data_IF_880621953350
#
_entry.id   IF_880621953350
#
_cell.length_a   1.000
_cell.length_b   1.000
_cell.length_c   1.000
_cell.angle_alpha   90.00
_cell.angle_beta   90.00
_cell.angle_gamma   90.00
#
_symmetry.space_group_name_H-M   'P 1'
#
loop_
_entity.id
_entity.type
_entity.pdbx_description
1 polymer ?
#
# COMPACT_ATOMS: atom_id res chain seq x y z
N UNK A 1 -25.90 5.35 26.25
CA UNK A 1 -25.46 5.85 24.61
C UNK A 1 -24.13 6.20 24.33
N UNK A 2 -23.15 6.92 24.67
CA UNK A 2 -22.15 7.50 25.02
C UNK A 2 -21.21 6.38 25.95
N UNK A 3 -21.25 4.95 25.72
CA UNK A 3 -20.86 4.30 26.28
C UNK A 3 -19.33 3.77 25.38
N UNK A 4 -18.20 3.85 25.98
CA UNK A 4 -17.19 3.41 24.69
C UNK A 4 -16.79 2.50 23.73
N UNK A 5 -17.75 1.61 24.37
CA UNK A 5 -17.47 0.14 24.03
C UNK A 5 -18.47 0.19 22.71
N UNK A 6 -19.63 0.84 23.39
CA UNK A 6 -21.30 1.42 22.24
C UNK A 6 -20.12 2.25 20.75
N UNK A 7 -19.27 3.41 20.98
CA UNK A 7 -18.66 4.04 20.26
C UNK A 7 -17.82 2.70 19.53
N UNK A 8 -16.63 2.15 19.84
CA UNK A 8 -16.24 0.92 19.22
C UNK A 8 -17.04 0.29 18.25
N UNK A 9 -17.68 -0.44 18.38
CA UNK A 9 -18.81 -0.82 18.30
C UNK A 9 -19.42 -0.72 16.48
N UNK A 10 -19.53 1.12 17.02
CA UNK A 10 -20.00 2.05 15.65
C UNK A 10 -18.65 1.83 14.98
N UNK A 11 -17.59 2.50 15.19
CA UNK A 11 -16.19 2.67 14.48
C UNK A 11 -15.86 1.53 14.23
N UNK A 12 -16.50 -0.20 14.47
CA UNK A 12 -16.51 -1.16 13.72
C UNK A 12 -17.14 -1.42 12.55
N UNK A 13 -18.66 -1.00 12.45
CA UNK A 13 -19.46 -0.70 11.63
C UNK A 13 -19.13 -0.33 10.32
N UNK A 14 -18.36 1.25 10.55
CA UNK A 14 -17.99 2.05 9.55
C UNK A 14 -16.94 1.33 8.50
N UNK A 15 -16.27 -0.17 9.42
CA UNK A 15 -14.87 -0.53 8.64
C UNK A 15 -15.36 -1.63 7.80
N UNK A 16 -16.96 -2.21 8.35
CA UNK A 16 -17.86 -3.17 7.80
C UNK A 16 -17.97 -2.58 6.64
N UNK A 17 -18.91 -1.40 6.44
CA UNK A 17 -20.15 -0.73 5.54
C UNK A 17 -18.29 -0.44 4.00
N UNK A 18 -16.94 -0.03 4.81
CA UNK A 18 -15.91 0.48 3.64
C UNK A 18 -15.53 -1.07 3.32
N UNK A 19 -15.52 -1.66 3.79
CA UNK A 19 -15.19 -2.75 2.82
C UNK A 19 -16.06 -3.54 2.17
N UNK A 20 -16.99 -3.32 1.97
CA UNK A 20 -18.51 -3.49 1.27
C UNK A 20 -18.59 -2.66 0.29
N UNK A 21 -17.89 -1.42 -0.12
CA UNK A 21 -17.61 -0.28 -0.57
C UNK A 21 -18.91 0.87 -0.14
N UNK A 22 -19.33 0.90 0.79
CA UNK A 22 -20.89 1.53 1.08
C UNK A 22 -19.86 2.43 2.18
N UNK A 23 -19.19 3.48 1.01
CA UNK A 23 -18.52 4.64 1.69
C UNK A 23 -19.23 5.72 2.23
N UNK A 24 -20.33 6.09 1.91
CA UNK A 24 -21.62 7.06 2.70
C UNK A 24 -21.56 6.36 4.00
N UNK A 25 -22.26 4.94 3.73
CA UNK A 25 -22.61 4.53 5.12
C UNK A 25 -21.13 4.30 6.23
N UNK A 26 -20.32 4.26 5.52
CA UNK A 26 -18.89 4.27 6.30
C UNK A 26 -18.80 5.45 7.16
N UNK A 27 -18.73 6.61 6.58
CA UNK A 27 -18.33 7.67 6.77
C UNK A 27 -19.27 8.18 7.90
N UNK A 28 -20.73 8.58 7.74
CA UNK A 28 -21.58 8.97 8.63
C UNK A 28 -21.45 7.34 9.80
N UNK A 29 -20.78 6.30 9.91
CA UNK A 29 -20.36 5.75 11.36
C UNK A 29 -19.48 6.03 11.79
N UNK A 30 -18.24 6.49 10.94
CA UNK A 30 -16.64 7.13 11.33
C UNK A 30 -17.47 8.48 12.25
N UNK A 31 -17.86 9.02 11.57
CA UNK A 31 -17.88 10.67 12.04
C UNK A 31 -19.01 10.45 13.25
N UNK A 32 -19.83 9.83 13.29
CA UNK A 32 -20.53 9.36 14.30
C UNK A 32 -19.64 9.07 16.11
N UNK A 33 -18.77 7.92 15.46
CA UNK A 33 -18.25 7.29 16.56
C UNK A 33 -16.89 8.28 16.58
N UNK A 34 -16.18 9.30 16.28
CA UNK A 34 -15.37 9.73 16.30
C UNK A 34 -16.28 11.60 17.57
N UNK A 35 -17.26 11.93 17.16
CA UNK A 35 -18.08 12.80 18.12
C UNK A 35 -18.08 12.17 19.15
N UNK A 36 -18.54 11.06 19.36
CA UNK A 36 -19.00 9.89 20.40
C UNK A 36 -17.37 10.33 21.36
N UNK A 37 -16.48 9.88 20.75
CA UNK A 37 -15.17 9.33 21.59
C UNK A 37 -14.30 10.94 22.17
N UNK A 38 -14.29 11.87 21.04
CA UNK A 38 -14.09 13.45 21.36
C UNK A 38 -14.91 13.50 22.81
N UNK A 39 -15.95 13.41 22.22
CA UNK A 39 -16.80 14.05 24.26
C UNK A 39 -16.49 12.80 25.17
N UNK A 40 -15.98 11.78 25.00
CA UNK A 40 -15.38 10.23 26.21
C UNK A 40 -14.89 10.53 26.73
N UNK A 41 -13.91 10.77 25.61
CA UNK A 41 -12.22 10.61 25.74
C UNK A 41 -11.64 11.04 25.51
N UNK A 42 -11.41 12.60 24.94
CA UNK A 42 -10.69 13.68 24.62
C UNK A 42 -10.66 13.68 23.00
N UNK A 43 -9.69 14.66 22.31
CA UNK A 43 -9.50 14.80 20.85
C UNK A 43 -8.46 13.87 20.56
N UNK A 44 -7.21 13.99 21.68
CA UNK A 44 -5.88 13.58 21.74
C UNK A 44 -5.92 11.77 22.05
N UNK A 45 -7.21 11.51 22.29
CA UNK A 45 -7.21 9.56 22.89
C UNK A 45 -6.69 9.32 21.89
N UNK A 46 -6.27 7.95 21.58
CA UNK A 46 -5.78 7.09 21.27
C UNK A 46 -6.70 6.69 20.07
N UNK A 47 -7.58 5.80 21.10
CA UNK A 47 -8.72 5.64 20.39
C UNK A 47 -9.74 6.72 19.28
N UNK A 48 -9.75 7.58 19.76
CA UNK A 48 -10.47 9.00 18.51
C UNK A 48 -9.71 9.34 17.68
N UNK A 49 -8.41 9.15 17.47
CA UNK A 49 -6.94 9.65 16.69
C UNK A 49 -7.45 8.11 15.59
N UNK A 50 -7.23 7.00 16.18
CA UNK A 50 -7.61 5.97 15.36
C UNK A 50 -8.51 5.98 14.78
N UNK A 51 -10.07 6.54 14.90
CA UNK A 51 -11.22 6.94 13.99
C UNK A 51 -10.71 8.08 13.03
N UNK A 52 -10.07 8.81 13.65
CA UNK A 52 -9.99 10.26 12.96
C UNK A 52 -8.70 9.47 11.59
N UNK A 53 -7.94 8.65 11.74
CA UNK A 53 -7.00 7.88 10.82
C UNK A 53 -7.77 7.59 9.45
N UNK A 54 -9.06 6.82 10.44
CA UNK A 54 -9.55 5.30 9.14
C UNK A 54 -10.43 6.57 8.52
N UNK A 55 -11.03 7.71 8.79
CA UNK A 55 -11.34 8.56 8.21
C UNK A 55 -10.51 9.17 6.97
N UNK A 56 -9.68 9.78 7.48
CA UNK A 56 -8.21 9.44 6.39
C UNK A 56 -8.14 8.34 5.03
N UNK A 57 -8.26 7.54 5.37
CA UNK A 57 -8.46 6.44 4.74
C UNK A 57 -9.86 5.93 3.93
N UNK A 58 -11.00 6.82 4.01
CA UNK A 58 -12.19 6.71 3.68
C UNK A 58 -12.06 8.01 2.68
N UNK A 59 -11.76 8.89 3.02
CA UNK A 59 -11.54 10.03 2.07
C UNK A 59 -10.79 10.13 1.03
N UNK A 60 -9.30 9.43 1.26
CA UNK A 60 -8.47 9.03 0.45
C UNK A 60 -9.07 8.16 -1.06
N UNK A 61 -9.60 6.97 0.05
CA UNK A 61 -10.21 5.89 -1.42
C UNK A 61 -11.71 6.40 -1.88
N UNK A 62 -12.45 7.96 -1.51
CA UNK A 62 -13.57 8.65 -2.46
C UNK A 62 -12.72 9.73 -3.29
N UNK A 63 -11.15 9.87 -3.34
CA UNK A 63 -10.75 10.85 -4.16
C UNK A 63 -10.60 12.12 -3.44
N UNK A 64 -11.27 11.90 -2.20
CA UNK A 64 -11.00 13.11 -1.58
C UNK A 64 -9.36 13.66 -0.85
N UNK A 65 -8.70 13.49 -1.59
CA UNK A 65 -7.00 13.92 -0.83
C UNK A 65 -7.11 14.79 -0.14
N UNK A 66 -7.69 16.44 -0.21
CA UNK A 66 -7.55 17.42 1.31
C UNK A 66 -7.95 17.00 2.49
N UNK A 67 -9.11 16.44 2.84
CA UNK A 67 -10.12 15.77 3.67
C UNK A 67 -9.09 15.43 4.43
N UNK A 68 -8.68 13.80 3.65
CA UNK A 68 -7.47 13.43 4.08
C UNK A 68 -5.99 13.55 4.30
N UNK A 69 -5.65 14.47 3.79
CA UNK A 69 -4.75 15.16 4.11
C UNK A 69 -5.05 15.63 5.98
N UNK A 70 -6.26 16.54 5.88
CA UNK A 70 -6.04 17.16 7.18
C UNK A 70 -6.22 16.29 8.32
N UNK A 71 -7.00 15.03 8.27
CA UNK A 71 -7.33 14.03 8.90
C UNK A 71 -6.24 13.11 9.26
N UNK A 72 -5.44 12.75 7.90
CA UNK A 72 -4.25 12.29 8.32
C UNK A 72 -3.07 13.04 8.87
N UNK A 73 -2.85 14.59 9.04
CA UNK A 73 -2.17 15.73 9.86
C UNK A 73 -2.71 15.54 11.51
N UNK A 74 -3.61 15.56 11.42
CA UNK A 74 -4.85 15.31 12.81
C UNK A 74 -4.54 14.15 13.75
N UNK A 75 -4.19 13.07 12.96
CA UNK A 75 -3.99 12.02 13.33
C UNK A 75 -2.49 11.98 13.86
N UNK A 76 -1.67 12.54 13.00
CA UNK A 76 -0.14 12.80 13.53
C UNK A 76 0.28 13.62 14.62
N UNK A 77 -0.21 14.44 14.82
CA UNK A 77 0.16 15.54 15.64
C UNK A 77 -0.19 14.94 16.99
N UNK A 78 -1.62 14.31 16.84
CA UNK A 78 -2.14 13.74 18.36
C UNK A 78 -1.83 12.68 18.74
N UNK A 79 -0.67 11.80 18.14
CA UNK A 79 -0.42 10.13 18.09
C UNK A 79 1.14 10.69 18.04
N UNK A 80 2.05 11.97 18.38
CA UNK A 80 3.17 12.76 18.18
C UNK A 80 3.07 12.87 20.10
N UNK A 81 2.02 13.75 20.26
CA UNK A 81 1.73 13.84 21.42
C UNK A 81 1.57 12.84 22.79
N UNK A 82 0.55 11.67 22.38
CA UNK A 82 0.31 10.43 23.11
C UNK A 82 1.67 10.04 23.19
N UNK A 83 2.13 9.64 22.28
CA UNK A 83 3.31 8.21 22.23
C UNK A 83 4.75 8.63 21.85
N UNK A 84 4.74 10.25 21.47
CA UNK A 84 6.27 10.93 20.71
C UNK A 84 6.15 10.41 19.14
N UNK A 85 7.23 10.89 18.55
CA UNK A 85 7.50 11.38 17.14
C UNK A 85 7.80 9.58 16.64
N UNK A 86 8.40 8.88 17.42
CA UNK A 86 9.06 7.77 16.93
C UNK A 86 8.37 6.00 17.50
N UNK A 87 7.09 6.33 17.96
CA UNK A 87 5.84 5.36 17.96
C UNK A 87 5.94 4.79 16.97
N UNK A 88 5.63 3.40 16.76
CA UNK A 88 5.09 2.51 15.74
C UNK A 88 3.86 3.54 15.09
N UNK A 89 3.00 3.29 15.97
CA UNK A 89 1.43 3.77 15.07
C UNK A 89 1.29 5.56 14.87
N UNK A 90 2.21 6.34 15.21
CA UNK A 90 2.82 7.20 14.69
C UNK A 90 3.70 7.77 13.28
N UNK A 91 4.38 6.83 13.15
CA UNK A 91 5.20 6.18 11.83
C UNK A 91 4.45 5.74 10.78
N UNK A 92 3.26 4.86 11.50
CA UNK A 92 2.24 4.53 10.66
C UNK A 92 1.12 5.57 9.37
N UNK A 93 1.29 6.84 10.77
CA UNK A 93 0.10 7.87 10.27
C UNK A 93 1.75 8.35 9.20
N UNK A 94 2.76 8.51 9.58
CA UNK A 94 3.58 9.50 8.56
C UNK A 94 3.70 8.79 7.69
N UNK A 95 3.89 7.61 7.21
CA UNK A 95 3.89 6.42 5.83
C UNK A 95 2.71 7.06 4.93
N UNK A 96 1.37 6.59 5.65
CA UNK A 96 0.02 7.26 5.09
C UNK A 96 0.25 8.28 4.43
N UNK A 97 0.24 9.86 5.04
CA UNK A 97 0.89 10.90 4.41
C UNK A 97 1.66 11.12 3.13
N UNK A 98 3.04 10.53 3.50
CA UNK A 98 3.82 9.70 2.24
C UNK A 98 3.15 9.39 1.20
N UNK A 99 2.33 8.16 1.33
CA UNK A 99 1.14 7.41 0.27
C UNK A 99 0.58 8.63 -0.02
N UNK A 100 -0.18 9.25 0.56
CA UNK A 100 -1.06 10.33 0.06
C UNK A 100 -0.81 11.57 -0.53
N UNK A 101 1.08 12.07 -0.53
CA UNK A 101 1.65 13.12 -0.97
C UNK A 101 2.28 12.42 -2.41
N UNK A 102 2.48 11.56 -2.13
CA UNK A 102 2.92 10.35 -3.66
C UNK A 102 1.81 10.48 -4.67
N UNK A 103 0.29 10.51 -4.37
CA UNK A 103 -0.34 10.24 -4.86
C UNK A 103 -0.99 11.56 -5.61
N UNK A 104 -0.90 12.45 -4.82
CA UNK A 104 -0.92 14.02 -4.94
C UNK A 104 0.28 14.23 -6.16
N UNK A 105 1.16 13.44 -6.55
CA UNK A 105 2.39 13.90 -7.39
C UNK A 105 3.41 14.97 -6.48
N UNK A 106 3.12 15.38 -5.17
CA UNK A 106 4.00 15.88 -3.97
C UNK A 106 5.49 15.06 -3.67
N UNK A 107 5.75 14.39 -4.59
CA UNK A 107 7.06 13.61 -4.49
C UNK A 107 8.27 13.81 -3.54
N UNK A 108 8.33 15.06 -3.05
CA UNK A 108 9.35 15.71 -2.50
C UNK A 108 8.61 15.18 -0.83
N UNK A 109 7.27 16.01 -0.45
CA UNK A 109 6.82 15.60 0.58
C UNK A 109 6.88 14.38 1.21
N UNK A 110 6.88 13.82 0.03
CA UNK A 110 5.95 12.14 0.54
C UNK A 110 7.50 11.38 0.58
N UNK A 111 8.81 11.74 -0.14
CA UNK A 111 10.06 11.83 0.49
C UNK A 111 10.54 11.72 1.84
N UNK A 112 10.31 12.92 2.10
CA UNK A 112 10.41 13.39 3.85
C UNK A 112 9.45 12.79 4.48
N UNK A 113 8.32 12.52 4.37
CA UNK A 113 7.50 11.20 5.04
C UNK A 113 7.87 10.01 5.17
N UNK A 114 8.59 9.44 4.06
CA UNK A 114 8.79 7.93 4.04
C UNK A 114 10.03 7.92 4.61
N UNK A 115 11.31 8.52 4.64
CA UNK A 115 12.57 8.57 5.06
C UNK A 115 12.25 9.22 7.08
N UNK A 116 11.63 9.46 6.93
CA UNK A 116 11.19 9.76 8.32
C UNK A 116 10.74 8.66 8.74
N UNK A 117 9.75 7.95 8.08
CA UNK A 117 9.09 6.49 8.76
C UNK A 117 10.07 5.36 8.74
N UNK A 118 10.89 4.90 7.88
CA UNK A 118 12.12 4.85 7.68
C UNK A 118 13.14 4.23 9.17
N UNK A 119 13.95 6.13 9.52
CA UNK A 119 14.27 6.12 10.58
C UNK A 119 14.02 5.53 11.74
N UNK A 120 12.52 6.13 11.87
CA UNK A 120 11.86 5.41 13.61
C UNK A 120 11.25 4.05 12.93
N UNK A 121 11.08 3.07 11.62
CA UNK A 121 11.03 1.60 12.02
C UNK A 121 12.26 1.40 12.07
N UNK A 122 13.68 1.69 11.77
CA UNK A 122 14.63 0.80 11.56
C UNK A 122 14.74 1.10 13.15
N UNK A 123 14.66 1.97 13.98
CA UNK A 123 15.49 2.11 15.37
C UNK A 123 14.05 1.67 16.06
N UNK A 124 13.08 1.26 15.53
CA UNK A 124 12.14 0.90 16.67
C UNK A 124 11.75 -0.91 16.65
N UNK A 125 12.38 -1.63 15.58
CA UNK A 125 12.36 -2.93 14.79
C UNK A 125 13.17 -3.34 14.12
N UNK A 126 14.05 -2.49 13.73
CA UNK A 126 14.90 -3.25 13.55
C UNK A 126 15.77 -2.75 11.50
N UNK A 127 16.43 -2.84 10.90
CA UNK A 127 16.32 -2.36 9.00
C UNK A 127 15.95 -4.08 8.56
N UNK A 128 15.91 -5.14 9.43
CA UNK A 128 15.39 -6.41 8.66
C UNK A 128 13.90 -6.71 9.10
N UNK A 129 13.22 -6.06 9.99
CA UNK A 129 11.98 -5.96 9.92
C UNK A 129 11.20 -5.46 8.77
N UNK A 130 10.11 -6.32 8.94
CA UNK A 130 9.10 -6.43 7.32
C UNK A 130 8.30 -5.11 7.51
N UNK A 131 7.58 -4.19 8.34
CA UNK A 131 7.18 -3.12 8.28
C UNK A 131 8.33 -2.08 7.66
N UNK A 132 9.71 -2.12 8.16
CA UNK A 132 10.60 -1.17 7.90
C UNK A 132 10.78 -1.98 6.32
N UNK A 133 11.17 -2.55 5.88
CA UNK A 133 11.13 -3.21 4.45
C UNK A 133 9.82 -2.80 3.80
N UNK A 134 8.77 -2.84 4.25
CA UNK A 134 7.75 -2.30 3.33
C UNK A 134 7.43 -0.96 3.07
N UNK A 135 8.08 -0.12 3.97
CA UNK A 135 8.65 1.30 3.61
C UNK A 135 9.85 1.60 2.73
N UNK A 136 10.93 0.57 2.99
CA UNK A 136 12.04 0.44 2.15
C UNK A 136 11.41 0.27 0.63
N UNK A 137 10.34 -0.46 0.39
CA UNK A 137 10.23 -0.71 -0.84
C UNK A 137 9.08 0.52 -1.47
N UNK A 138 8.36 1.38 -0.88
CA UNK A 138 7.80 2.35 -0.80
C UNK A 138 8.76 3.71 -1.22
N UNK A 139 9.88 3.50 -0.63
CA UNK A 139 10.91 4.43 -1.50
C UNK A 139 11.31 4.06 -2.58
N UNK A 140 11.37 2.62 -3.04
CA UNK A 140 11.82 2.48 -3.86
C UNK A 140 11.19 2.73 -5.33
N UNK A 141 9.47 2.60 -5.06
CA UNK A 141 8.42 3.27 -5.72
C UNK A 141 8.44 4.68 -5.84
N UNK A 142 8.93 5.60 -4.99
CA UNK A 142 9.02 6.82 -4.83
C UNK A 142 10.44 7.44 -5.81
N UNK A 143 11.29 6.73 -5.57
CA UNK A 143 12.32 7.12 -6.51
C UNK A 143 12.62 6.84 -7.59
N UNK A 144 11.86 5.46 -8.20
CA UNK A 144 11.62 4.72 -9.40
C UNK A 144 10.90 6.14 -10.29
N UNK A 145 9.17 6.62 -9.09
CA UNK A 145 8.58 7.80 -9.55
C UNK A 145 9.22 9.25 -10.07
N UNK A 146 10.49 9.45 -9.57
CA UNK A 146 11.32 10.93 -9.46
C UNK A 146 12.73 10.40 -10.77
N UNK A 147 12.08 9.20 -11.23
CA UNK A 147 13.86 8.83 -12.37
C UNK A 147 14.81 8.55 -11.61
N UNK A 148 14.40 8.52 -10.44
CA UNK A 148 16.15 8.12 -9.92
C UNK A 148 16.15 6.81 -9.62
N UNK A 149 16.25 6.06 -11.07
CA UNK A 149 16.52 4.33 -10.97
C UNK A 149 17.59 3.60 -10.11
N UNK A 150 18.96 3.94 -10.10
CA UNK A 150 19.77 3.58 -8.87
C UNK A 150 19.24 3.30 -7.52
N UNK A 151 18.71 4.42 -7.14
CA UNK A 151 18.21 4.41 -6.03
C UNK A 151 17.17 3.53 -5.50
N UNK A 152 16.10 3.62 -6.49
CA UNK A 152 15.00 2.75 -6.35
C UNK A 152 15.50 1.09 -6.67
N UNK A 153 16.71 0.96 -7.54
CA UNK A 153 16.82 -0.34 -7.65
C UNK A 153 17.87 -0.96 -6.35
N UNK A 154 18.49 0.00 -5.57
CA UNK A 154 19.21 -0.12 -4.10
C UNK A 154 17.87 -0.17 -3.02
N UNK A 155 17.00 0.49 -3.01
CA UNK A 155 15.61 0.21 -2.41
C UNK A 155 15.40 -1.08 -2.44
N UNK A 156 14.60 -1.41 -3.34
CA UNK A 156 14.22 -3.17 -4.02
C UNK A 156 14.95 -3.60 -3.28
N UNK A 157 16.22 -4.17 -4.19
CA UNK A 157 17.33 -5.15 -3.77
C UNK A 157 17.32 -5.53 -2.02
N UNK A 158 17.48 -4.23 -1.65
CA UNK A 158 17.37 -3.92 0.34
C UNK A 158 15.85 -5.17 0.50
N UNK A 159 14.97 -4.48 0.14
CA UNK A 159 13.29 -5.09 0.67
C UNK A 159 13.16 -6.40 0.37
N UNK A 160 13.76 -6.64 -0.87
CA UNK A 160 13.70 -8.31 -1.83
C UNK A 160 14.29 -9.00 -0.85
N UNK A 161 15.36 -8.84 -0.60
CA UNK A 161 17.02 -9.46 0.91
C UNK A 161 15.76 -10.13 2.05
N UNK A 162 15.74 -8.32 2.45
CA UNK A 162 14.97 -8.97 4.06
C UNK A 162 13.85 -9.72 4.09
N UNK A 163 12.88 -9.41 3.18
CA UNK A 163 11.78 -9.85 3.02
C UNK A 163 11.71 -11.73 2.14
N UNK A 164 12.91 -12.24 1.46
CA UNK A 164 13.42 -13.20 1.12
C UNK A 164 13.38 -14.08 2.52
N UNK A 165 14.29 -13.32 3.29
CA UNK A 165 14.90 -13.90 4.55
C UNK A 165 13.69 -13.91 5.74
N UNK A 166 13.02 -13.01 6.05
CA UNK A 166 11.38 -13.04 7.13
C UNK A 166 10.55 -14.16 6.66
N UNK A 167 10.29 -14.02 5.39
CA UNK A 167 9.02 -14.74 4.92
C UNK A 167 9.18 -15.66 3.91
N UNK A 168 10.05 -15.81 3.52
CA UNK A 168 10.37 -16.74 2.01
C UNK A 168 10.40 -16.01 0.82
N UNK A 169 10.74 -16.32 -0.43
CA UNK A 169 10.75 -16.06 -1.58
C UNK A 169 9.65 -15.85 -2.04
N UNK A 170 8.16 -17.46 -2.24
CA UNK A 170 7.37 -17.22 -2.66
C UNK A 170 6.07 -16.38 -1.68
N UNK A 171 6.33 -15.75 -0.81
CA UNK A 171 5.88 -14.85 -0.10
C UNK A 171 4.98 -13.70 -0.77
N UNK A 172 3.86 -13.48 -0.94
CA UNK A 172 2.98 -12.56 -1.43
C UNK A 172 3.77 -10.84 -1.66
N UNK A 173 4.12 -10.60 -0.48
CA UNK A 173 5.06 -9.28 -0.25
C UNK A 173 6.49 -9.50 -0.85
N UNK A 174 6.91 -10.70 -1.04
CA UNK A 174 7.93 -11.05 -1.43
C UNK A 174 7.99 -10.43 -3.09
N UNK A 175 6.83 -11.63 -3.57
CA UNK A 175 6.76 -11.39 -4.62
C UNK A 175 6.60 -10.52 -5.42
N UNK A 176 5.64 -9.13 -4.93
CA UNK A 176 5.21 -7.88 -4.95
C UNK A 176 5.92 -7.12 -5.46
N UNK A 177 7.73 -7.23 -4.37
CA UNK A 177 8.83 -6.70 -4.88
C UNK A 177 9.89 -6.87 -5.78
N UNK A 178 9.52 -8.29 -6.29
CA UNK A 178 10.13 -8.80 -7.38
C UNK A 178 9.52 -8.10 -8.46
N UNK A 179 7.94 -7.89 -8.52
CA UNK A 179 7.50 -7.65 -9.82
C UNK A 179 7.69 -6.27 -9.83
N UNK A 180 7.88 -5.18 -8.93
CA UNK A 180 8.44 -3.69 -8.84
C UNK A 180 9.75 -3.46 -9.63
N UNK A 181 10.81 -4.79 -9.14
CA UNK A 181 12.17 -4.28 -9.21
C UNK A 181 12.27 -4.85 -11.23
N UNK A 182 10.89 -5.86 -11.31
CA UNK A 182 10.91 -5.87 -13.09
C UNK A 182 10.50 -5.12 -13.88
N UNK A 183 9.43 -4.13 -12.88
CA UNK A 183 9.15 -2.37 -13.55
C UNK A 183 10.20 -1.80 -14.08
N UNK A 184 11.18 -1.79 -12.76
CA UNK A 184 12.25 -0.82 -12.50
C UNK A 184 13.52 -1.50 -13.87
N UNK A 185 13.63 -2.52 -13.70
CA UNK A 185 14.49 -3.10 -14.81
C UNK A 185 13.79 -2.82 -16.42
N UNK A 186 12.32 -3.03 -16.92
CA UNK A 186 11.85 -2.46 -17.92
C UNK A 186 12.19 -1.08 -18.08
N UNK A 187 11.99 -0.04 -17.04
CA UNK A 187 12.06 1.40 -17.07
C UNK A 187 13.81 1.66 -17.68
N UNK A 188 14.74 0.62 -17.47
CA UNK A 188 15.66 1.15 -17.46
C UNK A 188 16.26 0.21 -18.93
N UNK A 189 15.41 -0.28 -19.77
CA UNK A 189 15.56 -1.26 -21.11
C UNK A 189 15.86 -2.69 -20.82
N UNK A 190 16.03 -3.12 -19.43
CA UNK A 190 17.23 -4.33 -19.06
C UNK A 190 15.65 -5.31 -19.39
N UNK A 191 15.31 -5.18 -20.32
CA UNK A 191 14.08 -6.41 -21.02
C UNK A 191 14.54 -7.84 -20.41
N UNK A 192 15.55 -8.26 -20.47
CA UNK A 192 15.41 -9.93 -19.84
C UNK A 192 16.08 -9.88 -18.33
N UNK A 193 16.10 -8.69 -17.65
CA UNK A 193 16.45 -8.71 -16.40
C UNK A 193 14.43 -8.89 -15.64
N UNK A 194 14.00 -7.76 -16.51
CA UNK A 194 11.99 -7.58 -16.48
C UNK A 194 11.70 -8.81 -16.58
N UNK A 195 11.85 -9.51 -17.42
CA UNK A 195 11.32 -10.65 -18.16
C UNK A 195 11.54 -11.74 -16.39
N UNK A 196 12.62 -12.42 -16.54
CA UNK A 196 12.92 -12.82 -15.28
C UNK A 196 12.06 -12.30 -14.14
N UNK A 197 11.95 -11.36 -13.65
CA UNK A 197 11.88 -11.04 -12.67
C UNK A 197 10.00 -10.90 -12.51
N UNK A 198 9.42 -10.58 -13.55
CA UNK A 198 7.61 -10.66 -13.51
C UNK A 198 7.44 -12.41 -13.70
N UNK A 199 8.73 -12.99 -14.93
CA UNK A 199 7.99 -14.39 -15.00
C UNK A 199 7.95 -15.06 -12.67
N UNK A 200 9.28 -14.82 -12.28
CA UNK A 200 9.61 -15.04 -10.75
C UNK A 200 8.02 -14.69 -10.26
N UNK A 201 7.64 -13.53 -10.13
CA UNK A 201 6.70 -13.24 -9.56
C UNK A 201 5.19 -13.66 -9.83
N UNK A 202 5.30 -13.83 -10.74
CA UNK A 202 3.75 -14.95 -11.51
C UNK A 202 3.93 -16.26 -10.69
N UNK A 203 4.98 -17.32 -11.24
CA UNK A 203 5.21 -18.59 -10.78
C UNK A 203 4.94 -18.73 -9.19
N UNK A 204 5.78 -17.50 -8.74
CA UNK A 204 5.69 -17.41 -7.01
C UNK A 204 4.00 -16.89 -6.58
N UNK A 205 3.42 -16.58 -7.24
CA UNK A 205 2.31 -16.28 -7.19
C UNK A 205 1.09 -17.39 -7.34
N UNK A 206 1.48 -18.03 -8.15
CA UNK A 206 0.76 -19.56 -8.67
C UNK A 206 1.08 -20.40 -7.65
N UNK A 207 2.56 -20.63 -7.02
CA UNK A 207 3.05 -21.87 -5.84
C UNK A 207 2.40 -21.02 -4.82
N UNK A 208 2.35 -19.69 -4.07
CA UNK A 208 1.78 -19.22 -2.76
C UNK A 208 0.31 -19.46 -2.45
N UNK A 209 -0.30 -19.54 -3.88
CA UNK A 209 -2.18 -19.26 -3.86
C UNK A 209 -2.51 -20.48 -4.43
N UNK A 210 -2.09 -20.79 -5.66
CA UNK A 210 -2.74 -21.80 -6.64
C UNK A 210 -3.03 -20.98 -8.12
N UNK A 211 -3.32 -21.95 -8.98
CA UNK A 211 -3.50 -21.44 -10.55
C UNK A 211 -5.30 -20.89 -10.66
N UNK A 212 -5.95 -21.25 -9.22
CA UNK A 212 -7.47 -20.54 -9.46
C UNK A 212 -7.21 -19.28 -8.95
N UNK A 213 -6.72 -19.02 -7.89
CA UNK A 213 -6.22 -18.32 -6.87
C UNK A 213 -6.07 -16.76 -7.56
N UNK A 214 -4.47 -17.16 -7.94
CA UNK A 214 -4.06 -16.14 -9.28
C UNK A 214 -5.05 -15.17 -9.84
N UNK A 215 -5.81 -15.98 -10.90
CA UNK A 215 -6.96 -15.61 -11.87
C UNK A 215 -8.05 -14.30 -11.80
N UNK A 216 -7.73 -13.99 -10.20
CA UNK A 216 -8.16 -12.83 -9.67
C UNK A 216 -7.67 -12.24 -8.57
N UNK A 217 -6.11 -12.85 -8.64
CA UNK A 217 -5.37 -11.96 -7.45
C UNK A 217 -4.41 -10.51 -8.40
N UNK A 218 -5.19 -9.58 -7.96
CA UNK A 218 -4.55 -7.98 -8.43
C UNK A 218 -3.11 -8.09 -9.17
N UNK A 219 -2.40 -8.58 -7.58
CA UNK A 219 -0.76 -8.34 -8.34
C UNK A 219 -0.30 -9.69 -9.76
N UNK A 220 -0.55 -10.65 -9.29
CA UNK A 220 -0.64 -11.74 -10.36
C UNK A 220 -1.10 -11.26 -11.84
N UNK A 221 -2.06 -10.65 -11.78
CA UNK A 221 -2.64 -9.94 -12.59
C UNK A 221 -2.07 -8.80 -13.35
N UNK A 222 -1.56 -7.87 -12.61
CA UNK A 222 -0.25 -6.61 -12.79
C UNK A 222 0.81 -7.29 -13.18
N UNK A 223 1.72 -8.45 -12.71
CA UNK A 223 2.71 -9.40 -13.79
C UNK A 223 2.22 -10.01 -14.98
N UNK A 224 1.60 -10.20 -14.82
CA UNK A 224 0.48 -10.53 -16.53
C UNK A 224 0.38 -9.46 -17.40
N UNK A 225 0.12 -8.59 -17.07
CA UNK A 225 -0.19 -7.49 -17.71
C UNK A 225 1.31 -6.90 -17.96
N UNK A 226 2.56 -7.03 -17.11
CA UNK A 226 3.83 -6.39 -17.05
C UNK A 226 4.62 -7.28 -18.07
N UNK A 227 4.09 -8.41 -18.36
CA UNK A 227 4.57 -9.47 -19.23
C UNK A 227 4.29 -9.13 -20.84
N UNK A 228 2.43 -8.86 -20.82
CA UNK A 228 1.87 -8.40 -21.49
C UNK A 228 3.02 -6.88 -22.77
N UNK A 229 3.18 -6.11 -21.74
CA UNK A 229 4.00 -4.96 -22.28
C UNK A 229 5.17 -5.43 -22.64
N UNK A 230 5.98 -6.38 -22.06
CA UNK A 230 7.24 -6.67 -22.16
C UNK A 230 7.96 -7.41 -23.73
N UNK A 231 6.41 -7.99 -23.74
CA UNK A 231 6.62 -9.13 -25.10
C UNK A 231 6.15 -8.10 -26.25
N UNK A 232 5.42 -6.97 -25.98
CA UNK A 232 5.46 -6.15 -27.02
C UNK A 232 6.22 -5.61 -27.69
N UNK A 233 7.16 -5.00 -25.91
CA UNK A 233 8.14 -4.22 -26.32
C UNK A 233 9.63 -5.18 -27.30
N UNK A 234 9.38 -6.42 -26.98
CA UNK A 234 10.27 -7.28 -28.32
C UNK A 234 9.69 -7.82 -29.42
N UNK A 235 8.62 -7.50 -29.74
CA UNK A 235 7.87 -7.75 -30.90
C UNK A 235 7.46 -9.20 -31.24
N UNK A 236 7.22 -9.71 -29.76
CA UNK A 236 6.40 -10.99 -29.71
C UNK A 236 5.57 -10.67 -29.49
N UNK A 237 4.25 -10.25 -30.09
CA UNK A 237 3.10 -10.24 -30.24
C UNK A 237 1.82 -11.07 -29.77
N UNK A 238 2.41 -12.27 -30.33
CA UNK A 238 1.40 -13.81 -29.83
C UNK A 238 1.60 -14.10 -28.60
N UNK A 239 2.57 -13.23 -27.71
CA UNK A 239 2.70 -13.53 -26.31
C UNK A 239 1.84 -12.16 -25.44
N UNK A 240 2.55 -11.69 -25.91
CA UNK A 240 1.84 -10.02 -25.54
C UNK A 240 -0.08 -10.15 -25.53
N UNK A 241 -0.53 -10.75 -26.92
CA UNK A 241 -1.57 -10.65 -26.70
C UNK A 241 -2.33 -11.85 -25.75
N UNK A 242 -1.65 -12.82 -25.31
CA UNK A 242 -2.15 -14.07 -24.54
C UNK A 242 -1.50 -13.89 -23.16
N UNK A 243 -1.01 -12.85 -22.72
CA UNK A 243 -0.85 -11.98 -21.54
C UNK A 243 -1.66 -11.01 -21.26
N UNK A 244 -1.65 -10.26 -21.94
CA UNK A 244 -2.95 -9.12 -22.00
C UNK A 244 -4.52 -9.85 -21.93
N UNK A 245 -4.71 -10.86 -22.40
CA UNK A 245 -6.09 -12.02 -22.49
C UNK A 245 -6.45 -11.98 -21.12
N UNK A 246 -5.31 -12.54 -20.72
CA UNK A 246 -5.14 -12.91 -19.15
C UNK A 246 -5.48 -12.27 -17.85
N UNK A 247 -4.60 -11.40 -18.15
CA UNK A 247 -4.53 -9.70 -17.03
C UNK A 247 -6.22 -9.52 -17.04
N UNK A 248 -6.69 -8.89 -19.15
CA UNK A 248 -7.99 -8.38 -19.13
C UNK A 248 -8.89 -9.43 -18.25
N UNK A 249 -9.45 -10.40 -18.40
CA UNK A 249 -10.16 -11.52 -18.14
C UNK A 249 -10.33 -11.34 -16.54
N UNK A 250 -9.11 -11.54 -15.90
CA UNK A 250 -9.14 -11.67 -14.21
C UNK A 250 -9.37 -9.98 -14.31
N UNK A 251 -8.96 -8.99 -14.55
CA UNK A 251 -9.56 -7.62 -13.78
C UNK A 251 -11.06 -7.45 -14.27
N UNK A 252 -11.77 -8.07 -15.27
CA UNK A 252 -13.11 -7.61 -15.53
C UNK A 252 -13.76 -8.67 -14.61
N UNK A 253 -13.15 -10.13 -14.27
CA UNK A 253 -13.72 -11.13 -13.10
C UNK A 253 -13.61 -9.85 -11.55
N UNK A 254 -12.82 -9.35 -11.55
CA UNK A 254 -12.74 -8.29 -10.20
C UNK A 254 -13.30 -7.29 -9.95
N UNK A 255 -13.57 -6.51 -11.15
CA UNK A 255 -14.12 -4.88 -11.52
C UNK A 255 -15.75 -5.28 -12.00
N UNK A 256 -15.50 -5.95 -12.76
CA UNK A 256 -16.52 -5.98 -13.68
C UNK A 256 -18.20 -7.07 -12.76
N UNK A 257 -17.86 -7.51 -11.53
CA UNK A 257 -18.54 -8.03 -10.70
C UNK A 257 -19.42 -6.76 -9.93
N UNK A 258 -18.86 -5.72 -10.13
CA UNK A 258 -19.04 -4.81 -9.37
C UNK A 258 -20.33 -3.68 -9.17
N UNK A 259 -21.37 -3.91 -10.94
CA UNK A 259 -22.02 -3.13 -11.45
C UNK A 259 -23.44 -3.47 -11.38
#
# INVERSE_FOLDING_TARGET
>A
PDHTSTLSTVHNLGNLYKNQGRLKEAEAMYERALQGKEKALGPDHTSTLSTVHNLGNLYKNQGRLKEAEAMYERALQGKEKAWGPDHTSTLDSVECLGNLYKNQGRLKEAEAMYERALQGKEKAWGPDHTSTLSTVNNLGLLYSDQGRLKEAEAMYERALQGKEKAWGPDHTSTLSTVNNLGLLYSDQGRLKEAEAMYERALQGYEKALGADAIKTYIPALSALQNLGSLFEMLGENSKAISYYSKAQNGFLSVLGSQN
#
